data_IF_313165954039
#
_entry.id   IF_313165954039
#
_cell.length_a   1.000
_cell.length_b   1.000
_cell.length_c   1.000
_cell.angle_alpha   90.00
_cell.angle_beta   90.00
_cell.angle_gamma   90.00
#
_symmetry.space_group_name_H-M   'P 1'
#
loop_
_entity.id
_entity.type
_entity.pdbx_description
1 polymer ?
#
# COMPACT_ATOMS: atom_id res chain seq x y z
N UNK A 1 -27.29 11.08 17.53
CA UNK A 1 -25.60 11.15 17.42
C UNK A 1 -24.76 10.35 16.55
N UNK A 2 -25.11 10.66 15.84
CA UNK A 2 -24.37 10.56 14.10
C UNK A 2 -23.14 9.91 14.30
N UNK A 3 -22.12 8.82 14.69
CA UNK A 3 -21.06 8.29 14.59
C UNK A 3 -21.31 7.03 13.44
N UNK A 4 -21.25 7.30 12.15
CA UNK A 4 -20.83 6.51 11.30
C UNK A 4 -19.56 6.82 10.22
N UNK A 5 -18.40 6.46 11.27
CA UNK A 5 -17.19 6.37 10.91
C UNK A 5 -16.90 4.74 10.34
N UNK A 6 -17.38 4.14 9.65
CA UNK A 6 -16.84 3.29 8.91
C UNK A 6 -15.56 3.22 8.09
N UNK A 7 -14.40 3.47 8.52
CA UNK A 7 -12.97 3.62 8.23
C UNK A 7 -12.23 2.46 8.76
N UNK A 8 -12.04 1.76 7.90
CA UNK A 8 -10.71 0.61 8.15
C UNK A 8 -9.55 1.19 9.19
N UNK A 9 -9.39 1.39 10.59
CA UNK A 9 -8.03 1.99 10.84
C UNK A 9 -6.94 1.13 10.71
N UNK A 10 -5.68 1.87 9.94
CA UNK A 10 -4.58 1.20 9.25
C UNK A 10 -3.31 1.45 10.72
N UNK A 11 -2.21 0.88 10.80
CA UNK A 11 -1.33 1.53 11.35
C UNK A 11 -0.01 0.47 10.80
N UNK A 12 0.65 1.85 10.12
CA UNK A 12 2.16 0.77 9.61
C UNK A 12 3.16 0.88 10.44
N UNK A 13 3.43 0.08 10.79
CA UNK A 13 4.80 -0.54 11.64
C UNK A 13 5.86 -1.19 10.86
N UNK A 14 7.34 -0.81 11.58
CA UNK A 14 8.41 -1.45 11.45
C UNK A 14 8.64 -1.31 12.63
N UNK A 15 10.01 -2.28 12.88
CA UNK A 15 10.73 -2.46 14.43
C UNK A 15 12.46 -2.48 13.79
N UNK A 16 13.07 -2.08 14.66
CA UNK A 16 14.58 -2.02 14.98
C UNK A 16 15.04 -3.44 15.53
N UNK A 17 15.97 -3.90 16.02
CA UNK A 17 15.56 -5.17 16.74
C UNK A 17 17.81 -5.28 17.05
N UNK A 18 18.21 -5.80 18.63
CA UNK A 18 19.44 -6.43 18.79
C UNK A 18 20.23 -7.54 17.62
N UNK A 19 19.36 -7.75 16.56
CA UNK A 19 19.60 -8.92 15.29
C UNK A 19 18.47 -9.92 15.48
N UNK A 20 18.80 -10.99 14.92
CA UNK A 20 18.40 -11.81 14.26
C UNK A 20 18.75 -13.30 14.28
N UNK A 21 18.23 -14.17 14.85
CA UNK A 21 16.69 -14.34 14.96
C UNK A 21 15.98 -14.14 16.46
N UNK A 22 14.79 -14.00 16.70
CA UNK A 22 13.96 -13.55 17.44
C UNK A 22 14.32 -15.34 18.78
N UNK A 23 14.57 -16.28 18.31
CA UNK A 23 14.55 -17.58 18.93
C UNK A 23 15.86 -17.85 19.76
N UNK A 24 17.11 -16.73 19.45
CA UNK A 24 18.18 -16.64 19.95
C UNK A 24 18.21 -15.35 20.81
N UNK A 25 16.77 -14.86 21.22
CA UNK A 25 16.83 -14.05 22.74
C UNK A 25 16.58 -12.40 22.51
N UNK A 26 16.81 -12.21 21.02
CA UNK A 26 17.04 -11.18 20.01
C UNK A 26 15.71 -10.46 20.36
N UNK A 27 15.69 -9.10 20.51
CA UNK A 27 15.10 -8.03 21.16
C UNK A 27 14.67 -6.82 20.99
N UNK A 28 13.57 -6.43 20.83
CA UNK A 28 13.24 -5.26 20.05
C UNK A 28 14.04 -4.23 20.90
N UNK A 29 14.53 -2.89 19.99
CA UNK A 29 15.48 -1.62 20.26
C UNK A 29 14.30 -0.80 19.55
N UNK A 30 13.55 -0.38 18.50
CA UNK A 30 12.77 0.48 18.18
C UNK A 30 11.65 0.13 17.73
N UNK A 31 10.49 0.63 18.18
CA UNK A 31 9.27 0.81 17.07
C UNK A 31 8.91 1.62 16.36
N UNK A 32 8.54 1.83 15.39
CA UNK A 32 8.01 2.99 14.67
C UNK A 32 6.73 2.57 14.20
N UNK A 33 5.28 3.45 14.27
CA UNK A 33 4.29 3.17 14.43
C UNK A 33 3.43 4.54 13.23
N UNK A 34 3.11 4.58 12.07
CA UNK A 34 2.04 5.81 11.71
C UNK A 34 0.74 5.34 11.68
N UNK A 35 -0.16 5.59 11.95
CA UNK A 35 -1.92 5.58 12.23
C UNK A 35 -2.25 6.53 10.62
N UNK A 36 -2.89 5.75 10.26
CA UNK A 36 -4.09 6.29 8.87
C UNK A 36 -5.43 5.78 8.81
N UNK A 37 -6.27 6.52 9.11
CA UNK A 37 -7.53 6.67 8.81
C UNK A 37 -8.21 6.81 7.04
N UNK A 38 -8.18 5.65 6.94
CA UNK A 38 -8.80 5.23 5.52
C UNK A 38 -6.87 5.00 4.75
N UNK A 39 -7.31 6.19 3.91
CA UNK A 39 -6.07 6.75 2.95
C UNK A 39 -5.11 7.30 3.38
N UNK A 40 -6.01 8.36 4.83
CA UNK A 40 -5.11 9.70 5.11
C UNK A 40 -4.30 9.29 5.97
N UNK A 41 -3.23 9.99 5.94
CA UNK A 41 -2.46 10.09 7.79
C UNK A 41 -2.97 10.71 8.23
N UNK A 42 -3.47 10.25 9.72
CA UNK A 42 -3.61 11.17 10.96
C UNK A 42 -2.59 11.76 11.66
N UNK A 43 -1.61 11.81 11.54
CA UNK A 43 -0.18 12.37 12.02
C UNK A 43 -0.08 11.75 13.41
N UNK A 44 -1.12 11.27 13.91
CA UNK A 44 -0.73 9.61 15.02
C UNK A 44 0.73 8.92 14.72
N UNK A 45 1.32 9.15 15.52
CA UNK A 45 2.15 8.44 15.27
C UNK A 45 2.81 7.62 17.13
N UNK A 46 3.28 6.59 16.45
CA UNK A 46 3.80 5.99 17.98
C UNK A 46 5.27 5.28 17.92
N UNK A 47 6.33 5.91 18.48
CA UNK A 47 7.89 5.91 18.16
C UNK A 47 8.49 5.82 19.61
N UNK A 48 9.08 4.81 19.46
CA UNK A 48 10.34 4.58 20.94
C UNK A 48 10.82 3.69 20.27
N UNK A 49 12.28 4.25 21.33
CA UNK A 49 13.48 3.17 21.74
C UNK A 49 13.48 3.00 22.92
N UNK A 50 13.96 1.37 22.86
CA UNK A 50 13.57 0.45 24.00
C UNK A 50 14.52 -0.01 24.34
N UNK A 51 15.36 -0.09 25.90
CA UNK A 51 16.62 -0.76 26.11
C UNK A 51 16.34 -2.30 25.84
N UNK A 52 17.22 -3.31 25.23
CA UNK A 52 17.06 -4.59 25.06
C UNK A 52 17.59 -5.29 26.41
N UNK A 53 17.68 -4.67 27.21
CA UNK A 53 18.75 -5.44 28.24
C UNK A 53 19.78 -6.74 27.56
N UNK A 54 20.52 -6.01 26.84
CA UNK A 54 21.47 -6.95 25.99
C UNK A 54 21.98 -6.14 25.06
N UNK A 55 23.60 -6.85 24.39
CA UNK A 55 23.97 -5.78 23.67
C UNK A 55 23.29 -6.68 22.30
N UNK A 56 23.45 -5.05 21.21
CA UNK A 56 22.93 -5.30 20.31
C UNK A 56 24.21 -5.51 19.10
N UNK A 57 24.35 -6.73 17.91
CA UNK A 57 24.90 -7.29 17.15
C UNK A 57 25.31 -6.30 16.48
N UNK A 58 26.65 -5.81 15.99
CA UNK A 58 27.59 -5.35 15.00
C UNK A 58 26.56 -5.07 13.52
N UNK A 59 26.38 -6.14 13.11
CA UNK A 59 25.82 -6.42 12.11
C UNK A 59 24.85 -5.54 12.36
N UNK A 60 23.62 -5.81 13.07
CA UNK A 60 22.64 -4.55 13.29
C UNK A 60 23.07 -3.21 13.29
N UNK A 61 23.54 -2.77 14.12
CA UNK A 61 24.43 -1.56 14.20
C UNK A 61 24.47 -1.03 12.66
N UNK A 62 25.45 -1.63 12.67
CA UNK A 62 25.74 -1.32 10.40
C UNK A 62 24.73 -0.72 9.80
N UNK A 63 23.52 -1.81 9.88
CA UNK A 63 22.33 -1.31 9.40
C UNK A 63 21.45 -0.20 9.79
N UNK A 64 21.04 0.26 11.24
CA UNK A 64 19.94 0.82 11.73
C UNK A 64 20.55 1.97 12.60
N UNK A 65 22.05 1.80 13.00
CA UNK A 65 23.32 2.74 13.83
C UNK A 65 22.66 3.22 15.06
N UNK A 66 22.35 1.97 15.52
CA UNK A 66 21.63 2.13 17.13
C UNK A 66 22.48 1.33 17.55
N UNK A 67 23.24 2.48 18.56
CA UNK A 67 24.44 2.21 19.67
C UNK A 67 24.22 1.32 21.41
N UNK A 68 24.55 0.64 21.80
CA UNK A 68 24.11 0.25 22.91
C UNK A 68 24.10 1.35 24.15
N UNK A 69 25.09 2.19 23.50
CA UNK A 69 25.11 3.25 24.35
C UNK A 69 23.71 4.54 24.48
N UNK A 70 23.41 4.09 22.74
CA UNK A 70 22.19 4.99 22.82
C UNK A 70 20.94 4.49 23.60
N UNK A 71 20.67 3.05 23.40
CA UNK A 71 19.52 2.26 24.37
C UNK A 71 19.73 2.17 25.59
N UNK A 72 20.83 2.56 26.08
CA UNK A 72 21.29 2.15 28.03
C UNK A 72 20.05 2.78 28.77
N UNK A 73 19.66 4.10 28.37
CA UNK A 73 19.18 4.66 29.26
C UNK A 73 17.48 5.19 29.15
N UNK A 74 17.25 4.32 27.30
CA UNK A 74 16.21 4.44 27.24
C UNK A 74 14.83 3.28 27.91
N UNK A 75 13.35 3.09 28.20
CA UNK A 75 12.92 2.70 28.58
C UNK A 75 12.40 0.95 28.10
N UNK A 76 12.50 0.48 28.73
CA UNK A 76 12.01 -1.12 27.82
C UNK A 76 10.85 -1.08 28.22
N UNK A 77 10.62 -2.60 26.54
CA UNK A 77 9.20 -3.19 26.19
C UNK A 77 7.98 -3.21 27.58
N UNK A 78 8.16 -3.20 28.86
CA UNK A 78 7.44 -3.62 30.14
C UNK A 78 6.92 -2.38 30.12
N UNK A 79 7.93 -1.13 29.98
CA UNK A 79 7.20 0.31 30.60
C UNK A 79 6.38 0.91 29.39
N UNK A 80 6.46 0.27 28.33
CA UNK A 80 5.45 0.87 27.27
C UNK A 80 4.86 0.12 26.23
N UNK A 81 4.88 -1.31 26.83
CA UNK A 81 3.86 -2.44 26.23
C UNK A 81 2.41 -1.95 26.61
N UNK A 82 1.71 -1.64 27.83
CA UNK A 82 -0.06 -1.09 27.64
C UNK A 82 0.08 -0.22 26.27
N UNK A 83 0.71 1.02 26.22
CA UNK A 83 0.77 2.11 25.48
C UNK A 83 0.80 1.66 24.03
N UNK A 84 1.36 1.05 23.70
CA UNK A 84 1.91 -0.02 22.43
C UNK A 84 0.53 -0.71 21.68
N UNK A 85 0.18 -1.63 23.09
CA UNK A 85 -0.94 -2.35 22.73
C UNK A 85 -1.49 -1.40 21.96
N UNK A 86 -2.66 -0.21 23.08
CA UNK A 86 -3.71 0.16 23.11
C UNK A 86 -3.72 1.15 21.56
N UNK A 87 -2.12 1.72 21.12
CA UNK A 87 -1.89 2.00 19.97
C UNK A 87 -2.22 1.14 18.93
N UNK A 88 -2.31 -0.46 18.98
CA UNK A 88 -2.27 -1.14 17.59
C UNK A 88 -3.47 -1.57 17.82
N UNK A 89 -4.31 -1.85 19.03
CA UNK A 89 -5.70 -2.79 19.20
C UNK A 89 -6.45 -2.49 18.11
N UNK A 90 -7.34 -3.29 17.49
CA UNK A 90 -8.08 -3.36 16.59
C UNK A 90 -8.20 -2.68 15.12
N UNK A 91 -6.86 -2.41 14.49
CA UNK A 91 -6.35 -1.66 13.81
C UNK A 91 -6.10 -3.34 12.91
N UNK A 92 -5.65 -3.04 11.29
CA UNK A 92 -4.86 -3.56 10.36
C UNK A 92 -3.78 -2.80 10.11
N UNK A 93 -2.42 -4.01 10.97
CA UNK A 93 -1.02 -3.84 10.52
C UNK A 93 -0.83 -4.11 9.36
N UNK A 94 -0.28 -3.27 9.07
CA UNK A 94 0.53 -2.80 7.77
C UNK A 94 2.01 -3.32 7.65
N UNK A 95 2.80 -4.10 7.37
CA UNK A 95 4.28 -4.37 8.16
C UNK A 95 4.88 -4.95 6.58
N UNK A 96 6.20 -4.70 6.06
CA UNK A 96 6.52 -4.99 5.28
C UNK A 96 7.65 -6.37 6.06
N UNK A 97 7.28 -7.63 5.29
CA UNK A 97 7.71 -8.90 5.74
C UNK A 97 7.20 -9.50 7.44
N UNK A 98 6.11 -8.93 7.16
CA UNK A 98 5.19 -9.41 8.76
C UNK A 98 5.40 -10.18 10.05
N UNK A 99 5.95 -11.17 9.27
CA UNK A 99 6.32 -12.53 9.87
C UNK A 99 7.56 -12.36 11.24
N UNK A 100 8.78 -11.29 10.40
CA UNK A 100 9.58 -10.57 10.93
C UNK A 100 9.24 -10.20 12.37
N UNK A 101 8.91 -8.76 12.31
CA UNK A 101 8.00 -7.93 13.39
C UNK A 101 7.21 -8.50 14.53
N UNK A 102 6.03 -9.57 13.65
CA UNK A 102 4.97 -10.17 14.64
C UNK A 102 5.52 -11.03 15.44
N UNK A 103 6.73 -11.72 14.67
CA UNK A 103 7.87 -12.74 15.70
C UNK A 103 7.97 -12.14 17.22
N UNK A 104 9.08 -11.10 16.78
CA UNK A 104 9.47 -10.36 18.08
C UNK A 104 8.58 -9.56 18.96
N UNK A 105 7.30 -8.97 18.18
CA UNK A 105 6.54 -8.23 18.83
C UNK A 105 5.56 -9.61 20.27
N UNK A 106 5.40 -10.30 19.32
CA UNK A 106 4.78 -12.14 19.97
C UNK A 106 5.40 -11.68 21.85
N UNK A 107 6.59 -12.45 20.61
CA UNK A 107 8.18 -12.79 21.68
C UNK A 107 8.13 -11.62 22.82
N UNK A 108 7.84 -10.27 22.90
CA UNK A 108 8.40 -8.91 23.82
C UNK A 108 6.84 -9.18 24.72
N UNK A 109 5.89 -9.30 24.24
CA UNK A 109 4.58 -9.69 24.98
C UNK A 109 4.49 -11.13 26.21
N UNK A 110 4.77 -12.61 25.25
CA UNK A 110 5.14 -13.35 26.25
C UNK A 110 6.31 -13.44 27.08
N UNK A 111 7.36 -12.38 27.18
CA UNK A 111 8.37 -12.81 28.08
C UNK A 111 7.93 -11.77 29.24
N UNK A 112 7.07 -11.09 28.82
CA UNK A 112 6.21 -9.94 30.16
C UNK A 112 4.86 -11.25 31.43
N UNK A 113 4.93 -12.44 30.73
CA UNK A 113 3.45 -13.00 30.69
C UNK A 113 2.40 -12.94 30.72
N UNK A 114 1.81 -12.37 29.58
CA UNK A 114 1.17 -11.51 29.04
C UNK A 114 0.49 -12.37 28.09
N UNK A 115 0.52 -13.62 28.14
CA UNK A 115 -0.43 -14.37 27.47
C UNK A 115 -1.21 -14.18 26.47
N UNK A 116 -2.28 -13.44 26.66
CA UNK A 116 -3.70 -12.69 26.23
C UNK A 116 -3.12 -11.98 25.03
N UNK A 117 -1.67 -11.15 25.05
CA UNK A 117 -1.43 -10.51 24.18
C UNK A 117 -0.54 -10.72 23.13
N UNK A 118 0.43 -12.05 23.23
CA UNK A 118 1.08 -12.66 22.52
C UNK A 118 0.81 -12.64 21.64
N UNK A 119 -0.32 -12.88 21.05
CA UNK A 119 -1.22 -13.35 19.70
C UNK A 119 -1.24 -12.49 19.15
N UNK A 120 -0.55 -11.10 18.32
CA UNK A 120 -1.51 -9.95 17.69
C UNK A 120 -2.17 -10.08 16.76
N UNK A 121 -2.51 -11.47 15.86
CA UNK A 121 -3.48 -12.15 15.04
C UNK A 121 -5.05 -12.08 16.06
N UNK A 122 -4.77 -11.94 17.22
CA UNK A 122 -6.44 -12.51 18.13
C UNK A 122 -7.19 -10.83 18.11
N UNK A 123 -6.17 -9.46 17.95
CA UNK A 123 -6.70 -8.58 18.05
C UNK A 123 -6.22 -7.36 16.95
N UNK A 124 -5.83 -7.75 16.09
CA UNK A 124 -5.47 -7.18 14.64
C UNK A 124 -5.32 -8.32 13.46
N UNK A 125 -5.49 -7.51 12.89
CA UNK A 125 -4.66 -8.22 11.28
C UNK A 125 -4.02 -7.54 10.65
N UNK A 126 -3.11 -8.71 10.23
CA UNK A 126 -2.14 -8.58 9.53
C UNK A 126 -2.30 -8.34 8.27
N UNK A 127 -1.34 -7.65 7.19
CA UNK A 127 -1.32 -7.16 6.03
C UNK A 127 0.22 -7.62 5.89
N UNK A 128 0.69 -8.16 5.21
CA UNK A 128 2.31 -8.51 4.43
C UNK A 128 1.98 -7.96 3.26
N UNK A 129 2.92 -6.59 3.19
CA UNK A 129 3.65 -6.03 2.23
C UNK A 129 4.33 -6.38 0.93
N UNK A 130 5.28 -7.47 1.51
CA UNK A 130 6.30 -7.97 0.83
C UNK A 130 5.50 -9.05 -0.13
N UNK A 131 4.90 -9.66 0.54
CA UNK A 131 3.83 -10.93 0.18
C UNK A 131 2.92 -10.09 -1.23
N UNK A 132 2.44 -9.28 -1.23
CA UNK A 132 1.59 -7.97 -2.03
C UNK A 132 2.45 -7.67 -2.92
N UNK A 133 3.81 -7.56 -2.86
CA UNK A 133 4.63 -6.84 -3.60
C UNK A 133 5.18 -8.04 -4.78
N UNK A 134 5.39 -8.99 -3.71
CA UNK A 134 5.85 -10.15 -4.59
C UNK A 134 5.15 -10.80 -5.68
N UNK A 135 3.33 -10.63 -5.47
CA UNK A 135 2.73 -11.11 -6.21
C UNK A 135 2.10 -9.60 -7.75
N UNK A 136 1.92 -8.87 -7.05
CA UNK A 136 2.22 -7.69 -8.16
C UNK A 136 3.57 -7.25 -9.07
N UNK A 137 4.60 -7.55 -8.52
CA UNK A 137 5.77 -8.10 -9.00
C UNK A 137 6.73 -9.02 -9.16
N UNK A 138 6.51 -9.80 -9.65
CA UNK A 138 7.03 -11.69 -9.59
C UNK A 138 8.44 -11.40 -10.54
N UNK A 139 9.38 -12.13 -9.96
CA UNK A 139 10.51 -12.63 -10.14
C UNK A 139 11.53 -10.97 -10.19
N UNK A 140 11.23 -10.05 -9.30
CA UNK A 140 11.79 -8.44 -9.10
C UNK A 140 12.12 -8.62 -7.54
N UNK A 141 13.03 -7.39 -7.22
CA UNK A 141 13.37 -7.30 -6.36
C UNK A 141 12.07 -5.98 -5.39
N UNK A 142 11.95 -7.20 -4.09
CA UNK A 142 10.60 -6.43 -3.53
C UNK A 142 11.06 -6.20 -2.37
N UNK A 143 11.80 -5.68 -1.79
CA UNK A 143 12.19 -4.92 -0.84
C UNK A 143 11.65 -3.15 -0.96
N UNK A 144 12.32 -2.71 0.42
CA UNK A 144 11.76 -1.41 0.53
C UNK A 144 12.52 -0.45 0.13
N UNK A 145 13.73 -0.36 -0.70
CA UNK A 145 14.61 0.25 -1.11
C UNK A 145 13.56 0.40 -3.15
N UNK A 146 13.73 -0.98 -3.09
CA UNK A 146 13.41 -1.38 -4.58
C UNK A 146 12.29 -1.12 -5.03
N UNK A 147 11.08 -0.97 -3.95
CA UNK A 147 9.30 -0.63 -3.81
C UNK A 147 9.91 1.46 -3.82
N UNK A 148 10.47 1.95 -3.31
CA UNK A 148 10.52 3.17 -2.90
C UNK A 148 10.41 4.12 -4.73
N UNK A 149 11.74 3.13 -5.32
CA UNK A 149 12.50 3.57 -6.97
C UNK A 149 11.33 3.40 -7.75
N UNK A 150 10.76 2.36 -7.66
CA UNK A 150 9.57 1.52 -8.28
C UNK A 150 8.52 2.70 -8.17
N UNK A 151 7.79 3.35 -7.33
CA UNK A 151 6.87 3.66 -7.09
C UNK A 151 7.00 5.48 -6.97
N UNK A 152 8.28 5.64 -6.82
CA UNK A 152 8.48 6.87 -6.82
C UNK A 152 8.81 8.57 -5.85
N UNK A 153 8.79 7.20 -5.01
CA UNK A 153 9.17 7.95 -2.97
C UNK A 153 10.21 7.91 -2.79
N UNK A 154 10.19 8.94 -1.99
CA UNK A 154 11.64 9.92 -1.91
C UNK A 154 12.04 8.58 -0.46
N UNK A 155 13.09 8.23 -0.60
CA UNK A 155 13.90 7.60 0.58
C UNK A 155 15.39 8.67 0.70
N UNK A 156 15.69 9.28 0.19
CA UNK A 156 16.68 10.30 0.12
C UNK A 156 17.09 10.26 1.53
N UNK A 157 16.61 10.91 2.27
CA UNK A 157 16.94 10.70 3.96
C UNK A 157 17.44 9.44 4.79
N UNK A 158 17.19 8.49 4.10
CA UNK A 158 17.12 6.90 4.23
C UNK A 158 18.45 6.74 4.60
N UNK A 159 19.65 7.18 4.88
CA UNK A 159 21.14 6.78 5.22
C UNK A 159 20.83 5.48 6.08
N UNK A 160 20.43 5.59 7.06
CA UNK A 160 20.32 4.09 7.89
C UNK A 160 18.97 3.83 8.08
N UNK A 161 18.58 2.59 8.56
CA UNK A 161 17.64 1.85 8.55
C UNK A 161 16.76 3.05 10.49
N UNK A 162 15.62 2.92 10.09
CA UNK A 162 15.08 3.67 11.34
C UNK A 162 13.35 3.28 11.53
N UNK A 163 12.99 2.59 12.50
CA UNK A 163 11.34 1.96 12.46
C UNK A 163 10.43 3.43 12.11
N UNK A 164 10.59 4.68 12.44
CA UNK A 164 9.67 5.41 12.51
C UNK A 164 9.51 6.07 10.82
N UNK A 165 11.06 6.59 10.45
CA UNK A 165 11.04 6.76 8.48
C UNK A 165 10.75 5.42 7.43
N UNK A 166 11.20 4.42 8.19
CA UNK A 166 10.78 3.19 7.32
C UNK A 166 9.44 2.63 7.28
N UNK A 167 8.81 3.17 8.09
CA UNK A 167 7.02 2.46 8.77
C UNK A 167 6.46 4.09 7.58
N UNK A 168 7.21 5.54 7.86
CA UNK A 168 6.15 6.73 7.28
C UNK A 168 6.54 6.41 5.31
N UNK A 169 7.30 5.48 4.90
CA UNK A 169 8.13 5.37 3.86
C UNK A 169 7.00 4.03 3.11
N UNK A 170 7.42 3.60 4.21
CA UNK A 170 6.15 2.22 3.72
C UNK A 170 4.84 2.46 3.88
N UNK A 171 4.53 3.27 4.04
CA UNK A 171 2.55 3.92 4.19
C UNK A 171 2.65 4.71 2.97
N UNK A 172 3.76 5.36 2.14
CA UNK A 172 3.64 6.23 0.98
C UNK A 172 3.76 4.79 0.01
N UNK A 173 4.71 4.04 -0.05
CA UNK A 173 4.56 2.95 -1.22
C UNK A 173 3.15 2.12 -0.81
N UNK A 174 2.99 2.10 0.20
CA UNK A 174 1.49 1.24 0.10
C UNK A 174 0.49 1.67 -0.44
N UNK A 175 0.30 2.79 -0.33
CA UNK A 175 -0.59 4.58 -0.84
C UNK A 175 -0.63 4.11 -1.93
N UNK A 176 0.70 4.10 -2.81
CA UNK A 176 1.06 4.59 -4.03
C UNK A 176 0.60 3.02 -4.68
N UNK A 177 0.98 2.06 -3.84
CA UNK A 177 0.76 0.59 -4.47
C UNK A 177 -0.95 0.15 -4.87
N UNK A 178 -1.54 0.65 -3.91
CA UNK A 178 -3.09 0.44 -3.62
C UNK A 178 -4.22 1.39 -4.19
N UNK A 179 -2.88 2.79 -4.33
CA UNK A 179 -3.64 4.12 -4.87
C UNK A 179 -3.91 4.05 -6.90
N UNK A 180 -3.35 2.84 -7.43
CA UNK A 180 -3.62 3.24 -8.84
C UNK A 180 -4.86 2.92 -8.98
N UNK A 181 -5.32 3.28 -10.43
CA UNK A 181 -6.85 2.93 -10.75
C UNK A 181 -7.36 1.76 -10.23
N UNK A 182 -8.13 1.86 -9.48
CA UNK A 182 -9.62 0.56 -9.16
C UNK A 182 -10.12 0.27 -10.50
N UNK A 183 -9.19 -0.95 -11.02
CA UNK A 183 -9.51 -1.26 -12.49
C UNK A 183 -10.88 -0.41 -13.00
N UNK A 184 -10.46 0.31 -14.22
CA UNK A 184 -11.60 0.79 -15.17
C UNK A 184 -12.33 -0.80 -15.55
N UNK A 185 -13.72 -0.84 -14.70
CA UNK A 185 -14.24 -2.16 -14.90
C UNK A 185 -15.53 -1.61 -16.21
N UNK A 186 -14.92 -1.76 -17.27
CA UNK A 186 -15.31 -1.61 -18.40
C UNK A 186 -16.64 -2.90 -18.58
N UNK A 187 -15.83 -3.88 -18.16
CA UNK A 187 -16.69 -4.88 -18.38
C UNK A 187 -17.90 -5.13 -16.76
N UNK A 188 -19.03 -4.71 -17.36
CA UNK A 188 -20.59 -4.99 -16.04
C UNK A 188 -20.08 -5.76 -14.72
N UNK A 189 -20.98 -5.21 -13.93
CA UNK A 189 -20.81 -5.96 -12.61
C UNK A 189 -21.08 -7.47 -12.66
N UNK A 190 -20.01 -8.24 -11.88
CA UNK A 190 -19.91 -9.16 -11.84
C UNK A 190 -18.94 -10.21 -11.01
N UNK A 191 -18.31 -9.39 -10.23
CA UNK A 191 -17.23 -10.34 -9.66
C UNK A 191 -17.32 -10.99 -8.23
N UNK A 192 -17.39 -12.14 -7.65
CA UNK A 192 -16.94 -12.73 -6.80
C UNK A 192 -15.25 -12.61 -6.68
N UNK A 193 -14.67 -11.99 -5.46
CA UNK A 193 -13.42 -11.67 -5.37
C UNK A 193 -12.18 -12.34 -5.40
N UNK A 194 -11.72 -13.19 -6.96
CA UNK A 194 -11.30 -13.78 -7.24
C UNK A 194 -9.91 -13.37 -7.87
N UNK A 195 -10.34 -12.19 -8.29
CA UNK A 195 -9.23 -11.63 -9.27
C UNK A 195 -8.67 -12.18 -10.86
N UNK A 196 -9.75 -13.46 -11.02
CA UNK A 196 -9.66 -13.80 -12.04
C UNK A 196 -10.67 -13.23 -13.42
N UNK A 197 -9.87 -12.29 -14.29
CA UNK A 197 -10.62 -12.35 -15.57
C UNK A 197 -11.53 -12.90 -16.26
N UNK A 198 -13.10 -12.99 -15.80
CA UNK A 198 -13.49 -13.65 -16.98
C UNK A 198 -13.74 -13.34 -17.68
N UNK A 199 -13.65 -13.67 -19.39
CA UNK A 199 -14.77 -13.18 -19.97
C UNK A 199 -16.08 -13.11 -19.92
N UNK A 200 -16.33 -11.45 -20.23
CA UNK A 200 -17.60 -10.83 -20.33
C UNK A 200 -19.17 -11.83 -20.64
N UNK A 201 -19.91 -12.62 -20.32
CA UNK A 201 -20.76 -12.89 -20.97
C UNK A 201 -21.46 -12.26 -22.45
N UNK A 202 -21.51 -12.93 -23.48
CA UNK A 202 -21.79 -11.98 -24.50
C UNK A 202 -23.34 -11.54 -23.95
N UNK A 203 -23.86 -10.96 -24.10
CA UNK A 203 -25.05 -9.75 -23.85
C UNK A 203 -25.66 -9.77 -25.32
N UNK A 204 -26.59 -10.86 -25.44
CA UNK A 204 -26.89 -10.17 -26.52
C UNK A 204 -28.02 -9.45 -26.51
N UNK A 205 -28.58 -8.63 -27.43
CA UNK A 205 -29.46 -7.72 -27.12
C UNK A 205 -30.83 -8.01 -27.92
N UNK A 206 -31.59 -7.57 -27.33
CA UNK A 206 -33.31 -7.82 -28.05
C UNK A 206 -33.14 -7.72 -29.19
N UNK A 207 -33.73 -8.38 -30.46
CA UNK A 207 -34.55 -8.34 -31.49
C UNK A 207 -35.60 -7.21 -31.59
N UNK A 208 -36.34 -7.27 -30.51
CA UNK A 208 -37.85 -6.79 -30.80
C UNK A 208 -37.09 -5.13 -29.92
N UNK A 209 -36.09 -5.08 -29.60
CA UNK A 209 -35.95 -3.56 -28.89
C UNK A 209 -36.66 -2.15 -29.86
N UNK A 210 -37.62 -1.48 -29.48
CA UNK A 210 -37.97 -0.52 -29.86
C UNK A 210 -36.69 0.28 -30.22
N UNK A 211 -36.94 1.26 -31.42
CA UNK A 211 -35.89 1.63 -31.74
C UNK A 211 -35.55 3.01 -31.42
N UNK A 212 -34.43 3.42 -30.96
CA UNK A 212 -34.08 4.46 -30.34
C UNK A 212 -33.82 6.09 -31.75
N UNK A 213 -34.61 7.33 -31.16
CA UNK A 213 -34.44 8.50 -31.53
C UNK A 213 -32.91 8.35 -32.31
N UNK A 214 -32.90 8.40 -33.65
CA UNK A 214 -31.31 8.87 -34.09
C UNK A 214 -31.27 10.66 -34.46
N UNK A 215 -30.71 11.44 -33.55
CA UNK A 215 -30.42 12.72 -33.88
C UNK A 215 -29.01 12.43 -34.90
N UNK A 216 -29.29 13.38 -35.66
CA UNK A 216 -28.50 13.15 -37.04
C UNK A 216 -27.75 14.69 -36.86
N UNK A 217 -26.19 14.72 -37.39
CA UNK A 217 -26.01 15.94 -37.39
C UNK A 217 -26.06 17.11 -37.93
N UNK A 218 -26.75 18.36 -37.80
CA UNK A 218 -27.12 19.49 -38.76
C UNK A 218 -26.25 19.53 -39.80
N UNK A 219 -26.58 20.31 -40.66
CA UNK A 219 -26.10 20.72 -42.23
C UNK A 219 -24.85 21.70 -41.42
N UNK A 220 -25.14 22.77 -40.74
CA UNK A 220 -24.18 23.10 -39.68
C UNK A 220 -23.04 22.57 -39.29
N UNK A 221 -23.40 21.52 -38.48
CA UNK A 221 -22.24 20.96 -37.75
C UNK A 221 -21.28 20.04 -38.74
N UNK A 222 -22.18 19.91 -40.12
CA UNK A 222 -21.60 18.97 -40.77
C UNK A 222 -20.28 19.66 -41.72
N UNK A 223 -20.70 20.74 -42.36
CA UNK A 223 -20.08 22.05 -42.37
C UNK A 223 -18.47 22.17 -41.95
N UNK A 224 -19.46 22.51 -40.32
CA UNK A 224 -18.15 22.87 -39.04
C UNK A 224 -16.64 21.26 -39.12
N UNK A 225 -17.73 20.00 -39.55
CA UNK A 225 -16.50 19.11 -39.21
C UNK A 225 -15.80 18.61 -40.63
N UNK A 226 -16.21 19.29 -41.69
CA UNK A 226 -15.51 19.41 -42.83
C UNK A 226 -14.28 20.22 -42.63
N UNK A 227 -14.52 21.81 -42.53
CA UNK A 227 -13.66 22.34 -42.02
C UNK A 227 -12.36 22.12 -41.12
N UNK A 228 -12.98 21.33 -40.21
CA UNK A 228 -12.20 20.40 -38.96
C UNK A 228 -11.36 19.58 -39.77
N UNK A 229 -11.60 18.98 -40.64
CA UNK A 229 -11.19 17.96 -41.17
C UNK A 229 -10.28 18.24 -42.47
N UNK A 230 -10.33 19.93 -43.29
CA UNK A 230 -9.25 20.51 -43.38
C UNK A 230 -8.27 21.36 -42.84
N UNK A 231 -8.35 21.41 -41.68
CA UNK A 231 -7.23 21.89 -40.76
C UNK A 231 -6.40 20.43 -40.41
N UNK A 232 -7.03 19.59 -40.11
CA UNK A 232 -6.13 18.04 -39.47
C UNK A 232 -5.68 17.56 -40.72
N UNK A 233 -5.85 18.05 -42.24
CA UNK A 233 -5.38 17.61 -43.07
C UNK A 233 -3.63 18.29 -43.12
N UNK A 234 -4.24 19.40 -43.42
CA UNK A 234 -2.93 20.74 -43.39
C UNK A 234 -1.73 20.41 -42.16
N UNK A 235 -2.28 20.31 -41.25
CA UNK A 235 -1.21 19.26 -40.04
C UNK A 235 -0.76 18.04 -40.21
N UNK A 236 -1.32 17.42 -40.60
CA UNK A 236 -0.83 15.67 -40.94
C UNK A 236 -0.09 15.54 -42.17
N UNK A 237 -0.24 16.82 -43.00
CA UNK A 237 0.25 16.58 -44.21
C UNK A 237 -0.15 15.13 -45.27
N UNK A 238 -1.13 14.48 -44.85
CA UNK A 238 -1.76 13.56 -46.03
C UNK A 238 -3.61 13.53 -45.47
N UNK A 239 -4.14 12.97 -46.17
CA UNK A 239 -5.45 12.80 -46.10
C UNK A 239 -6.05 12.29 -44.92
N UNK A 240 -7.29 12.63 -44.41
CA UNK A 240 -7.59 12.30 -42.79
C UNK A 240 -8.22 11.10 -42.98
N UNK A 241 -8.01 9.49 -41.87
CA UNK A 241 -8.37 8.60 -41.90
C UNK A 241 -10.19 8.51 -42.25
N UNK A 242 -10.57 9.43 -41.43
CA UNK A 242 -11.95 9.56 -41.64
C UNK A 242 -12.22 10.05 -43.35
N UNK A 243 -11.96 10.26 -44.42
CA UNK A 243 -12.43 10.85 -45.97
C UNK A 243 -11.99 9.70 -46.24
N UNK A 244 -10.76 8.73 -46.05
CA UNK A 244 -10.77 7.76 -46.37
C UNK A 244 -11.54 6.35 -46.49
N UNK A 245 -11.78 6.30 -45.12
CA UNK A 245 -12.91 5.54 -44.48
C UNK A 245 -14.45 5.97 -45.40
N UNK A 246 -14.87 6.96 -45.55
CA UNK A 246 -16.12 7.44 -46.46
C UNK A 246 -15.98 6.79 -47.56
N UNK A 247 -14.82 7.23 -48.44
CA UNK A 247 -14.46 6.23 -50.10
C UNK A 247 -14.80 5.20 -49.86
N UNK A 248 -14.30 4.57 -49.10
CA UNK A 248 -13.97 3.11 -48.96
C UNK A 248 -15.71 2.26 -48.64
N UNK A 249 -16.46 2.93 -48.31
CA UNK A 249 -18.06 2.31 -47.54
C UNK A 249 -19.05 3.22 -48.76
N UNK A 250 -18.61 4.32 -49.88
CA UNK A 250 -19.23 4.29 -50.82
C UNK A 250 -18.94 3.32 -52.34
#
# INVERSE_FOLDING_TARGET
>A
MSGQFSGTRLVVLDTETTGMPVTDGHRIIEIGCVELDGRRLTGRHFHVYLNPDREIDEGAIAVHGITNEFVADKPRFKDVADEFFEFINGAQLIIHNAAFDIGFINNEFALLGQSERSEVNDYCSVLDTLLMARERHPGQRNNLDALCKRYGVDNSGRDLHGALLDAEILADVYLTMTGGQTHLSLAGEGGDGSGRILPSPIRRLDPNRAPIRVLRATEEELAAHAVRLAIIEKAAGGPPLWVKMEEAQS
#
